data_IF_587412313636
#
_entry.id   IF_587412313636
#
_cell.length_a   1.000
_cell.length_b   1.000
_cell.length_c   1.000
_cell.angle_alpha   90.00
_cell.angle_beta   90.00
_cell.angle_gamma   90.00
#
_symmetry.space_group_name_H-M   'P 1'
#
loop_
_entity.id
_entity.type
_entity.pdbx_description
1 polymer ?
#
# COMPACT_ATOMS: atom_id res chain seq x y z
N UNK A 1 13.33 -2.45 7.10
CA UNK A 1 14.38 -1.96 7.56
C UNK A 1 15.06 -0.77 6.72
N UNK A 2 15.01 -1.41 5.21
CA UNK A 2 15.59 -0.75 3.95
C UNK A 2 15.34 1.09 3.68
N UNK A 3 13.91 0.86 3.60
CA UNK A 3 13.54 1.99 3.85
C UNK A 3 14.09 3.58 4.37
N UNK A 4 14.01 2.93 6.00
CA UNK A 4 13.98 4.07 7.10
C UNK A 4 15.43 4.32 6.55
N UNK A 5 16.33 3.18 6.68
CA UNK A 5 17.97 3.12 6.18
C UNK A 5 18.41 4.46 5.19
N UNK A 6 17.54 4.05 4.05
CA UNK A 6 17.53 4.51 2.65
C UNK A 6 17.18 6.41 3.31
N UNK A 7 16.17 6.61 3.96
CA UNK A 7 15.81 7.93 3.84
C UNK A 7 16.73 8.94 4.82
N UNK A 8 16.99 7.82 6.00
CA UNK A 8 18.18 8.72 7.36
C UNK A 8 19.28 8.86 6.32
N UNK A 9 19.83 7.95 5.48
CA UNK A 9 20.52 8.64 4.85
C UNK A 9 20.50 9.24 3.84
N UNK A 10 19.54 9.62 3.33
CA UNK A 10 18.92 10.78 2.35
C UNK A 10 19.25 12.34 3.03
N UNK A 11 18.17 12.33 4.15
CA UNK A 11 18.37 13.31 5.13
C UNK A 11 19.31 13.72 6.10
N UNK A 12 20.75 12.88 5.74
CA UNK A 12 21.79 12.97 6.96
C UNK A 12 23.04 14.11 5.84
N UNK A 13 22.18 13.67 4.32
CA UNK A 13 22.77 14.62 2.85
C UNK A 13 22.29 15.62 2.28
N UNK A 14 20.66 16.28 2.76
CA UNK A 14 20.44 17.29 2.82
C UNK A 14 19.28 16.77 1.34
N UNK A 15 19.10 15.29 0.59
CA UNK A 15 18.47 14.83 -0.09
C UNK A 15 17.04 14.10 -0.04
N UNK A 16 16.60 14.22 1.26
CA UNK A 16 15.23 13.61 1.15
C UNK A 16 13.88 14.03 -0.32
N UNK A 17 13.68 13.25 -0.55
CA UNK A 17 12.42 12.84 -2.17
C UNK A 17 11.77 13.55 -1.49
N UNK A 18 11.06 14.49 -2.51
CA UNK A 18 9.82 15.04 -2.41
C UNK A 18 8.92 13.89 -1.91
N UNK A 19 8.49 12.67 -2.58
CA UNK A 19 7.71 11.69 -2.46
C UNK A 19 8.38 10.43 -2.77
N UNK A 20 7.80 9.54 -1.62
CA UNK A 20 8.07 7.47 -2.46
C UNK A 20 7.15 7.26 -2.58
N UNK A 21 7.03 6.44 -3.57
CA UNK A 21 6.11 5.46 -4.31
C UNK A 21 6.46 4.10 -3.89
N UNK A 22 5.51 3.70 -3.11
CA UNK A 22 5.67 1.73 -3.19
C UNK A 22 4.81 1.62 -3.99
N UNK A 23 5.39 0.28 -4.96
CA UNK A 23 4.23 -0.03 -5.93
C UNK A 23 5.13 -1.64 -5.87
N UNK A 24 3.61 -2.57 -6.67
CA UNK A 24 3.38 -4.05 -6.63
C UNK A 24 2.51 -4.74 -6.55
N UNK A 25 2.40 -6.06 -6.01
CA UNK A 25 1.04 -6.34 -6.60
C UNK A 25 0.53 -6.58 -4.89
N UNK A 26 -0.97 -6.90 -5.17
CA UNK A 26 -1.66 -7.12 -4.29
C UNK A 26 -2.92 -8.11 -4.63
N UNK A 27 -2.87 -9.04 -3.06
CA UNK A 27 -4.70 -9.55 -3.18
C UNK A 27 -6.03 -8.88 -3.36
N UNK A 28 -7.05 -9.18 -3.90
CA UNK A 28 -8.27 -8.73 -3.47
C UNK A 28 -9.27 -10.01 -4.02
N UNK A 29 -10.60 -10.11 -3.18
CA UNK A 29 -11.64 -10.87 -3.59
C UNK A 29 -12.64 -10.16 -4.45
N UNK A 30 -12.14 -8.99 -3.99
CA UNK A 30 -13.83 -7.55 -4.80
C UNK A 30 -13.06 -7.38 -5.78
N UNK A 31 -12.04 -6.71 -5.99
CA UNK A 31 -11.20 -5.79 -7.13
C UNK A 31 -11.31 -6.29 -8.38
N UNK A 32 -11.23 -5.83 -9.50
CA UNK A 32 -10.88 -6.41 -10.80
C UNK A 32 -9.52 -7.48 -10.79
N UNK A 33 -9.17 -8.62 -11.31
CA UNK A 33 -8.22 -9.06 -11.20
C UNK A 33 -6.99 -8.41 -12.16
N UNK A 34 -6.10 -8.61 -12.04
CA UNK A 34 -4.88 -7.67 -13.40
C UNK A 34 -5.22 -6.34 -13.52
N UNK A 35 -5.94 -5.70 -12.51
CA UNK A 35 -6.47 -3.97 -12.72
C UNK A 35 -5.26 -3.14 -11.43
N UNK A 36 -5.06 -1.87 -12.03
CA UNK A 36 -4.26 -1.22 -10.89
C UNK A 36 -4.81 -0.22 -10.09
N UNK A 37 -4.60 -0.35 -8.98
CA UNK A 37 -5.04 0.85 -7.85
C UNK A 37 -4.26 1.57 -7.35
N UNK A 38 -4.68 2.66 -6.80
CA UNK A 38 -3.77 3.31 -5.61
C UNK A 38 -4.68 4.05 -4.53
N UNK A 39 -3.42 3.52 -3.01
CA UNK A 39 -4.23 3.03 -2.03
C UNK A 39 -4.66 4.53 -1.37
N UNK A 40 -6.24 4.68 -0.67
CA UNK A 40 -6.59 6.07 -0.65
C UNK A 40 -6.55 5.77 1.11
N UNK A 41 -6.26 4.84 1.81
CA UNK A 41 -5.88 4.72 3.19
C UNK A 41 -5.19 3.13 3.54
N UNK A 42 -4.31 3.16 4.68
CA UNK A 42 -3.96 1.83 4.84
C UNK A 42 -3.87 1.36 6.89
N UNK A 43 -4.80 0.51 6.75
CA UNK A 43 -4.33 -0.21 8.16
C UNK A 43 -3.56 -1.10 8.24
N UNK A 44 -3.46 -1.35 9.77
CA UNK A 44 -2.21 -2.22 9.41
C UNK A 44 -3.09 -3.93 10.89
N UNK A 45 -3.31 -5.21 9.48
CA UNK A 45 -4.57 -5.90 10.32
C UNK A 45 -3.54 -6.46 11.56
N UNK A 46 -2.14 -6.94 11.64
CA UNK A 46 -1.59 -7.82 12.87
C UNK A 46 -1.78 -6.56 13.75
N UNK A 47 -1.82 -5.62 14.31
CA UNK A 47 -2.09 -5.05 15.67
C UNK A 47 -2.92 -4.81 16.15
N UNK A 48 -3.23 -6.36 17.12
CA UNK A 48 -3.62 -6.54 17.93
C UNK A 48 -3.33 -6.15 19.59
N UNK A 49 -4.13 -5.12 19.68
CA UNK A 49 -3.57 -4.72 21.69
C UNK A 49 -4.89 -4.50 22.13
N UNK A 50 -6.48 -5.70 21.58
CA UNK A 50 -7.37 -5.75 22.19
C UNK A 50 -7.28 -6.02 23.94
N UNK A 51 -6.52 -7.06 24.12
CA UNK A 51 -6.34 -7.83 25.61
C UNK A 51 -6.17 -6.54 26.30
N UNK A 52 -5.16 -5.42 25.83
CA UNK A 52 -4.65 -4.02 26.66
C UNK A 52 -5.69 -2.89 26.52
N UNK A 53 -7.20 -3.45 25.81
CA UNK A 53 -8.05 -2.28 25.77
C UNK A 53 -8.19 -1.32 24.77
N UNK A 54 -7.43 -1.30 24.16
CA UNK A 54 -7.16 -0.83 22.60
C UNK A 54 -7.94 -1.58 21.20
N UNK A 55 -8.85 -0.88 20.51
CA UNK A 55 -9.11 -0.82 19.97
C UNK A 55 -8.45 -1.80 18.58
N UNK A 56 -9.06 -3.06 17.90
CA UNK A 56 -8.03 -3.24 16.58
C UNK A 56 -7.18 -2.44 15.68
N UNK A 57 -6.44 -3.16 15.54
CA UNK A 57 -5.81 -1.63 14.07
C UNK A 57 -5.04 -0.87 14.92
N UNK A 58 -5.33 -0.46 16.50
CA UNK A 58 -4.21 0.88 16.92
C UNK A 58 -3.36 0.77 17.94
N UNK A 59 -2.37 1.02 17.43
CA UNK A 59 -0.47 0.74 17.88
C UNK A 59 -0.65 1.93 19.12
N UNK A 60 -0.79 1.56 20.62
CA UNK A 60 -0.75 1.95 21.72
C UNK A 60 0.72 3.37 21.75
N UNK A 61 0.30 3.98 22.27
CA UNK A 61 1.31 5.63 22.40
C UNK A 61 1.69 6.41 20.79
N UNK A 62 0.93 5.87 20.28
CA UNK A 62 1.44 5.92 18.77
C UNK A 62 0.34 7.29 18.28
N UNK A 63 -0.68 7.83 19.05
CA UNK A 63 -1.28 8.56 19.03
C UNK A 63 -2.24 8.60 17.39
N UNK A 64 -1.88 7.55 16.53
CA UNK A 64 -2.77 7.34 15.17
C UNK A 64 -4.10 6.61 15.19
N UNK A 65 -5.01 6.62 14.58
CA UNK A 65 -6.18 5.76 14.23
C UNK A 65 -5.45 4.64 13.27
N UNK A 66 -6.59 3.62 13.51
CA UNK A 66 -6.44 2.31 12.68
C UNK A 66 -5.79 2.47 11.30
N UNK A 67 -6.64 3.45 10.56
CA UNK A 67 -6.47 3.60 9.23
C UNK A 67 -5.68 4.83 8.79
N UNK A 68 -5.02 4.92 8.66
CA UNK A 68 -4.18 5.87 7.98
C UNK A 68 -4.70 6.73 6.56
N UNK A 69 -4.46 7.67 6.49
CA UNK A 69 -4.92 8.17 5.18
C UNK A 69 -3.79 8.33 4.10
N UNK A 70 -4.26 7.85 2.63
CA UNK A 70 -3.11 8.30 1.77
C UNK A 70 -3.80 9.77 1.26
N UNK A 71 -3.24 10.75 1.13
CA UNK A 71 -3.95 12.00 0.58
C UNK A 71 -3.61 12.42 -0.70
N UNK A 72 -2.44 11.25 -1.20
CA UNK A 72 -1.82 12.32 -2.99
C UNK A 72 -2.99 11.20 -3.84
N UNK A 73 -3.47 11.90 -4.58
CA UNK A 73 -4.60 11.38 -5.39
C UNK A 73 -4.20 11.97 -7.30
N UNK A 74 -3.60 10.66 -8.13
CA UNK A 74 -3.57 10.61 -9.36
C UNK A 74 -4.55 10.08 -10.14
N UNK A 75 -4.58 11.58 -11.43
CA UNK A 75 -6.16 11.58 -11.86
C UNK A 75 -6.32 10.13 -12.52
N UNK A 76 -7.14 9.08 -12.71
CA UNK A 76 -6.97 8.35 -13.94
C UNK A 76 -6.72 7.38 -13.59
N UNK A 77 -6.45 7.17 -11.74
CA UNK A 77 -6.13 5.62 -11.15
C UNK A 77 -7.75 5.10 -10.81
N UNK A 78 -7.95 4.13 -10.85
CA UNK A 78 -8.87 3.78 -9.49
C UNK A 78 -8.26 3.93 -8.64
N UNK A 79 -9.39 4.12 -7.16
CA UNK A 79 -9.38 3.99 -5.78
C UNK A 79 -9.52 2.78 -5.10
N UNK A 80 -8.55 2.41 -4.10
CA UNK A 80 -9.17 1.01 -3.04
C UNK A 80 -8.16 1.87 -1.76
N UNK A 81 -8.95 1.16 -0.94
CA UNK A 81 -8.64 0.89 0.41
C UNK A 81 -7.82 -0.24 0.67
N UNK A 82 -6.59 0.15 1.76
CA UNK A 82 -5.33 -0.53 1.81
C UNK A 82 -5.54 -1.96 3.30
N UNK A 83 -5.44 -2.73 3.68
CA UNK A 83 -4.79 -3.95 4.40
C UNK A 83 -3.04 -4.44 4.62
N UNK A 84 -2.49 -3.82 5.32
CA UNK A 84 -0.97 -4.53 5.46
C UNK A 84 -0.82 -5.31 6.45
N UNK A 85 -0.10 -6.80 6.51
CA UNK A 85 -0.21 -7.34 7.28
C UNK A 85 0.94 -8.74 7.20
N UNK A 86 1.39 -9.55 7.73
CA UNK A 86 2.88 -10.53 7.34
C UNK A 86 2.36 -11.69 6.88
N UNK A 87 0.87 -11.98 6.95
CA UNK A 87 0.40 -13.28 6.37
C UNK A 87 -0.36 -12.65 4.44
N UNK A 88 -0.26 -14.33 4.33
CA UNK A 88 -0.25 -13.94 2.28
C UNK A 88 -2.08 -14.57 3.07
N UNK A 89 -3.11 -13.49 2.63
CA UNK A 89 -4.53 -13.57 2.59
C UNK A 89 -5.05 -14.47 1.43
N UNK A 90 -5.64 -15.49 1.78
CA UNK A 90 -6.44 -16.67 0.78
C UNK A 90 -7.76 -16.92 1.23
N UNK A 91 -8.84 -17.38 0.43
CA UNK A 91 -10.28 -17.98 0.58
C UNK A 91 -10.60 -17.18 1.75
N UNK A 92 -11.08 -17.51 2.50
CA UNK A 92 -12.48 -17.32 3.52
C UNK A 92 -11.52 -16.14 4.82
N UNK A 93 -9.85 -16.32 4.64
CA UNK A 93 -9.41 -15.53 5.40
C UNK A 93 -9.45 -13.62 5.14
N UNK A 94 -9.66 -13.54 4.11
CA UNK A 94 -10.60 -12.58 3.60
C UNK A 94 -12.15 -11.98 4.36
N UNK A 95 -12.62 -12.92 5.15
CA UNK A 95 -14.12 -12.52 5.79
C UNK A 95 -13.54 -11.60 7.03
N UNK A 96 -12.38 -11.63 7.46
CA UNK A 96 -11.97 -10.58 8.39
C UNK A 96 -11.26 -9.33 7.97
N UNK A 97 -11.51 -9.53 6.70
CA UNK A 97 -10.55 -7.72 6.33
C UNK A 97 -11.49 -6.89 5.68
N UNK A 98 -11.77 -5.73 6.41
CA UNK A 98 -12.38 -4.83 5.57
C UNK A 98 -11.70 -3.89 4.69
N UNK A 99 -10.49 -4.13 4.33
CA UNK A 99 -10.15 -3.04 3.16
C UNK A 99 -10.51 -4.01 1.80
N UNK A 100 -10.33 -2.98 1.04
CA UNK A 100 -10.50 -3.76 -0.12
C UNK A 100 -9.65 -4.39 -0.90
N UNK A 101 -8.07 -4.29 -0.73
CA UNK A 101 -7.09 -4.69 -1.19
C UNK A 101 -6.11 -5.76 0.07
N UNK A 102 -5.21 -6.38 -0.06
CA UNK A 102 -4.01 -6.77 0.92
C UNK A 102 -2.60 -6.59 0.25
N UNK A 103 -1.83 -6.16 1.31
CA UNK A 103 -0.20 -6.36 0.77
C UNK A 103 0.26 -7.10 2.37
N UNK A 104 1.52 -6.51 2.43
CA UNK A 104 2.38 -7.03 3.12
C UNK A 104 3.37 -6.00 3.57
N UNK A 105 3.47 -4.92 2.99
CA UNK A 105 4.84 -3.69 2.93
C UNK A 105 4.05 -2.20 3.57
N UNK A 106 2.75 -1.75 2.92
CA UNK A 106 2.64 -0.46 2.57
C UNK A 106 2.26 0.24 3.89
N UNK A 107 1.98 -0.43 5.34
CA UNK A 107 1.89 0.52 5.72
C UNK A 107 3.47 0.24 7.03
N UNK A 108 4.03 -0.29 6.61
CA UNK A 108 5.51 -0.11 7.16
C UNK A 108 6.24 1.18 6.75
N UNK A 109 6.00 0.61 5.26
CA UNK A 109 6.41 1.97 4.27
C UNK A 109 5.48 3.46 4.47
N UNK A 110 4.35 3.33 5.04
CA UNK A 110 4.16 4.34 5.24
C UNK A 110 5.15 4.87 7.17
N UNK A 111 4.88 4.16 8.00
CA UNK A 111 5.60 4.41 9.22
C UNK A 111 6.79 4.87 9.25
N UNK A 112 7.57 4.45 8.26
CA UNK A 112 9.02 5.25 7.71
C UNK A 112 9.24 6.37 7.33
N UNK A 113 7.92 6.95 5.78
CA UNK A 113 7.88 7.94 5.50
C UNK A 113 7.59 8.87 5.88
N UNK A 114 6.49 8.76 7.29
CA UNK A 114 5.79 9.46 8.47
C UNK A 114 6.84 10.32 9.20
N UNK A 115 8.21 9.27 9.90
CA UNK A 115 8.67 9.84 10.37
C UNK A 115 10.05 10.88 10.16
N UNK A 116 10.18 10.95 8.29
CA UNK A 116 11.03 11.76 7.39
C UNK A 116 10.57 13.19 6.79
N UNK A 117 8.67 12.89 7.54
CA UNK A 117 7.71 13.75 6.34
C UNK A 117 7.61 13.76 5.03
N UNK A 118 8.15 13.01 4.98
CA UNK A 118 8.07 12.55 3.36
C UNK A 118 6.92 11.92 3.16
N UNK A 119 5.96 12.36 1.90
CA UNK A 119 4.52 11.72 1.31
C UNK A 119 4.78 10.59 1.20
N UNK A 120 3.93 9.69 0.78
CA UNK A 120 3.76 8.69 0.65
C UNK A 120 2.73 8.21 -0.60
N UNK A 121 2.53 7.09 -2.31
CA UNK A 121 1.67 6.89 -3.16
C UNK A 121 2.16 5.44 -2.87
N UNK A 122 0.96 5.10 -3.12
CA UNK A 122 0.94 3.16 -3.08
C UNK A 122 0.33 2.70 -4.25
N UNK A 123 0.92 1.94 -5.03
CA UNK A 123 0.18 1.13 -6.61
C UNK A 123 0.33 0.16 -6.13
N UNK A 124 -1.16 -0.74 -6.16
CA UNK A 124 -0.89 -2.41 -6.43
C UNK A 124 -2.00 -2.72 -7.28
N UNK A 125 -1.08 -3.42 -8.44
CA UNK A 125 -2.10 -4.46 -8.88
C UNK A 125 -2.59 -5.44 -8.74
N UNK A 126 -3.50 -6.10 -8.93
CA UNK A 126 -4.35 -6.74 -7.87
C UNK A 126 -4.08 -8.39 -8.91
N UNK A 127 -3.35 -8.83 -8.33
CA UNK A 127 -2.60 -10.73 -8.47
C UNK A 127 -3.33 -11.58 -8.13
N UNK A 128 -4.28 -11.87 -7.46
CA UNK A 128 -4.50 -12.82 -6.65
C UNK A 128 -5.87 -12.69 -5.79
N UNK A 129 -6.48 -13.37 -5.12
CA UNK A 129 -7.92 -13.68 -4.05
C UNK A 129 -9.03 -13.89 -4.73
N UNK A 130 -9.38 -13.75 -6.06
CA UNK A 130 -10.45 -14.01 -6.89
C UNK A 130 -10.87 -15.90 -6.90
N UNK A 131 -9.90 -16.38 -6.93
CA UNK A 131 -10.48 -17.64 -5.83
C UNK A 131 -8.87 -18.21 -4.64
N UNK A 132 -8.94 -19.35 -4.31
CA UNK A 132 -7.99 -19.38 -2.99
C UNK A 132 -6.69 -20.05 -3.92
N UNK A 133 -5.72 -19.41 -3.39
CA UNK A 133 -4.39 -19.84 -3.80
C UNK A 133 -4.33 -21.37 -3.10
N UNK A 134 -3.52 -21.67 -3.90
CA UNK A 134 -2.96 -23.58 -3.99
C UNK A 134 -1.20 -23.31 -4.25
N UNK A 135 -0.88 -22.72 -5.00
CA UNK A 135 0.40 -22.69 -5.31
C UNK A 135 1.10 -21.16 -6.01
N UNK A 136 2.54 -21.14 -5.89
CA UNK A 136 3.03 -19.88 -5.89
C UNK A 136 2.48 -19.12 -7.37
N UNK A 137 2.05 -20.26 -8.72
CA UNK A 137 1.80 -19.82 -9.97
C UNK A 137 0.50 -19.19 -10.18
N UNK A 138 -0.27 -19.26 -9.00
CA UNK A 138 -1.64 -18.74 -8.82
C UNK A 138 -1.84 -16.75 -8.68
N UNK A 139 -0.23 -16.67 -7.97
CA UNK A 139 -0.01 -15.21 -7.72
C UNK A 139 1.23 -15.01 -8.80
N UNK A 140 1.77 -15.53 -9.04
CA UNK A 140 3.25 -15.27 -10.57
C UNK A 140 2.24 -14.76 -11.94
N UNK A 141 1.24 -15.56 -11.97
CA UNK A 141 0.53 -15.86 -13.68
C UNK A 141 0.15 -14.40 -14.29
N UNK A 142 0.05 -13.26 -13.71
CA UNK A 142 -0.43 -12.09 -13.87
C UNK A 142 0.73 -11.12 -13.89
N UNK A 143 1.37 -11.46 -13.01
CA UNK A 143 2.71 -10.48 -12.81
C UNK A 143 3.03 -10.11 -14.31
N UNK A 144 3.46 -10.29 -15.05
CA UNK A 144 3.20 -9.36 -16.45
C UNK A 144 2.54 -8.49 -16.97
N UNK A 145 1.53 -8.55 -16.70
CA UNK A 145 0.25 -7.77 -17.28
C UNK A 145 0.28 -6.82 -15.98
N UNK A 146 0.34 -6.80 -14.68
CA UNK A 146 0.54 -6.11 -13.98
C UNK A 146 1.96 -5.19 -13.62
N UNK A 147 3.09 -5.80 -14.35
CA UNK A 147 4.31 -4.83 -14.97
C UNK A 147 3.76 -3.80 -15.72
N UNK A 148 3.33 -4.46 -16.83
CA UNK A 148 2.64 -3.04 -18.02
C UNK A 148 1.88 -2.06 -17.48
N UNK A 149 1.00 -2.58 -16.68
CA UNK A 149 -0.18 -1.53 -16.15
C UNK A 149 0.46 -0.45 -15.19
N UNK A 150 1.45 -1.15 -14.42
CA UNK A 150 2.16 -0.23 -13.37
C UNK A 150 3.01 0.72 -13.62
N UNK A 151 3.73 0.26 -15.35
CA UNK A 151 4.02 1.35 -15.82
C UNK A 151 3.82 2.29 -16.57
N UNK A 152 1.92 1.69 -17.30
CA UNK A 152 1.12 2.93 -17.02
C UNK A 152 0.55 3.75 -15.72
N UNK A 153 1.13 3.64 -14.91
CA UNK A 153 -0.08 4.14 -13.83
C UNK A 153 1.26 5.10 -13.54
N UNK A 154 2.72 4.77 -13.25
CA UNK A 154 3.57 5.51 -13.00
C UNK A 154 3.97 6.44 -14.32
N UNK A 155 3.64 6.53 -14.93
CA UNK A 155 3.39 7.34 -16.27
C UNK A 155 2.47 8.72 -16.10
N UNK A 156 1.08 7.96 -15.69
CA UNK A 156 0.09 8.69 -15.18
C UNK A 156 0.87 9.90 -13.72
N UNK A 157 1.33 8.94 -13.01
CA UNK A 157 1.80 10.06 -12.17
C UNK A 157 3.60 11.03 -12.53
N UNK A 158 3.82 10.66 -13.48
CA UNK A 158 4.58 11.69 -14.02
C UNK A 158 4.15 12.67 -14.73
N UNK A 159 3.45 13.08 -15.37
CA UNK A 159 2.14 13.40 -16.23
C UNK A 159 1.40 14.46 -14.86
N UNK A 160 0.49 13.93 -13.79
CA UNK A 160 0.57 14.45 -12.89
C UNK A 160 1.48 15.64 -12.19
N UNK A 161 2.42 15.17 -11.95
CA UNK A 161 3.73 16.00 -11.24
C UNK A 161 3.98 17.07 -12.04
N UNK A 162 4.32 17.01 -13.33
CA UNK A 162 4.13 17.91 -14.49
C UNK A 162 3.32 18.76 -14.61
N UNK A 163 2.17 18.50 -14.49
CA UNK A 163 1.07 18.93 -14.64
C UNK A 163 0.80 20.52 -12.89
N UNK A 164 1.28 19.99 -11.89
CA UNK A 164 1.26 20.42 -10.58
C UNK A 164 -0.27 19.88 -9.99
N UNK A 165 -0.24 18.71 -10.37
CA UNK A 165 -1.80 18.28 -10.21
C UNK A 165 -1.74 17.59 -8.50
N UNK A 166 -0.14 17.14 -8.20
CA UNK A 166 -0.07 16.43 -7.13
C UNK A 166 1.31 17.48 -6.77
N UNK A 167 0.63 18.45 -5.18
CA UNK A 167 1.60 19.29 -4.20
C UNK A 167 1.58 18.63 -3.40
N UNK A 168 2.85 18.80 -2.29
CA UNK A 168 3.65 18.59 -1.03
C UNK A 168 2.65 18.83 -0.57
#
# INVERSE_FOLDING_TARGET
>A
MELTAALAGLEARGRLPDMVVSLGSAGSRALEQTEVYQATSVAYRDMDATPLGFATGVTPFLDLPATLPLPLRIPGIREATLSTGADIVSGAAYDAIAADMVDMESYAGLRACTRFAVPLVVLRGISDGKAELNHIDDWTEYLHIIDEKLAGAVDRLEAAIREGLLTR
#
